data_IF_045529212319
#
_entry.id   IF_045529212319
#
_cell.length_a   1.000
_cell.length_b   1.000
_cell.length_c   1.000
_cell.angle_alpha   90.00
_cell.angle_beta   90.00
_cell.angle_gamma   90.00
#
_symmetry.space_group_name_H-M   'P 1'
#
loop_
_entity.id
_entity.type
_entity.pdbx_description
1 polymer ?
#
# COMPACT_ATOMS: atom_id res chain seq x y z
N UNK A 1 -9.81 -2.80 -16.25
CA UNK A 1 -8.82 -3.97 -17.21
C UNK A 1 -7.55 -4.34 -16.25
N UNK A 2 -6.39 -5.73 -16.78
CA UNK A 2 -6.07 -6.28 -16.20
C UNK A 2 -4.73 -5.35 -16.68
N UNK A 3 -3.55 -5.27 -16.07
CA UNK A 3 -2.05 -4.75 -16.80
C UNK A 3 -1.04 -5.41 -16.06
N UNK A 4 -0.22 -5.97 -17.04
CA UNK A 4 0.72 -7.17 -16.32
C UNK A 4 1.84 -6.51 -15.78
N UNK A 5 2.46 -6.58 -14.78
CA UNK A 5 3.35 -5.81 -13.97
C UNK A 5 4.74 -6.32 -14.76
N UNK A 6 5.62 -5.21 -14.71
CA UNK A 6 6.72 -4.92 -15.36
C UNK A 6 7.56 -4.92 -13.80
N UNK A 7 8.88 -5.80 -14.22
CA UNK A 7 10.25 -5.97 -13.34
C UNK A 7 10.26 -4.74 -12.91
N UNK A 8 10.88 -4.49 -11.77
CA UNK A 8 11.65 -3.16 -11.16
C UNK A 8 12.88 -3.11 -11.72
N UNK A 9 13.77 -2.03 -12.47
CA UNK A 9 15.02 -2.37 -12.65
C UNK A 9 16.03 -1.92 -12.13
N UNK A 10 16.91 -2.08 -11.99
CA UNK A 10 18.10 -1.60 -10.62
C UNK A 10 18.04 0.04 -10.59
N UNK A 11 17.86 0.25 -12.12
CA UNK A 11 17.60 2.18 -12.00
C UNK A 11 16.30 2.24 -11.12
N UNK A 12 15.24 1.68 -11.42
CA UNK A 12 14.29 1.69 -10.36
C UNK A 12 14.46 2.02 -8.85
N UNK A 13 15.07 1.14 -8.53
CA UNK A 13 15.68 0.07 -7.63
C UNK A 13 16.17 1.79 -6.62
N UNK A 14 17.20 1.85 -7.46
CA UNK A 14 18.27 2.99 -6.79
C UNK A 14 17.54 4.31 -6.35
N UNK A 15 16.61 4.48 -6.53
CA UNK A 15 15.28 5.88 -6.62
C UNK A 15 15.26 6.12 -5.08
N UNK A 16 15.39 4.92 -4.29
CA UNK A 16 15.40 4.59 -3.19
C UNK A 16 16.10 3.95 -2.42
N UNK A 17 16.75 2.56 -2.87
CA UNK A 17 17.63 1.92 -1.95
C UNK A 17 18.92 2.22 -2.27
N UNK A 18 20.00 2.18 -1.40
CA UNK A 18 21.28 2.39 -1.35
C UNK A 18 21.58 1.71 -1.89
N UNK A 19 22.82 1.69 -3.06
CA UNK A 19 24.00 0.74 -3.64
C UNK A 19 24.48 -0.47 -2.94
N UNK A 20 24.68 0.23 -1.46
CA UNK A 20 25.07 -1.10 -0.80
C UNK A 20 24.64 -2.18 -0.46
N UNK A 21 22.74 -1.42 0.00
CA UNK A 21 21.82 -2.46 0.39
C UNK A 21 21.50 -3.57 -0.62
N UNK A 22 21.34 -3.18 -2.27
CA UNK A 22 20.84 -3.70 -2.86
C UNK A 22 22.33 -4.93 -3.70
N UNK A 23 23.66 -4.59 -2.59
CA UNK A 23 24.97 -4.83 -3.34
C UNK A 23 24.52 -6.66 -2.43
N UNK A 24 24.11 -5.97 -0.85
CA UNK A 24 23.97 -7.38 -0.28
C UNK A 24 23.19 -8.29 -0.79
N UNK A 25 21.89 -7.75 -1.68
CA UNK A 25 21.20 -9.00 -2.24
C UNK A 25 21.91 -9.91 -3.00
N UNK A 26 23.21 -9.69 -3.22
CA UNK A 26 24.04 -10.40 -3.95
C UNK A 26 24.66 -11.82 -3.22
N UNK A 27 24.58 -11.08 -1.87
CA UNK A 27 24.90 -12.88 -1.23
C UNK A 27 23.61 -13.69 -0.60
N UNK A 28 23.65 -14.88 -0.49
CA UNK A 28 22.12 -15.81 -0.11
C UNK A 28 21.71 -15.77 1.34
N UNK A 29 23.11 -15.53 1.68
CA UNK A 29 22.80 -15.28 2.98
C UNK A 29 21.92 -13.82 3.66
N UNK A 30 22.68 -12.94 3.17
CA UNK A 30 21.63 -11.73 3.23
C UNK A 30 20.16 -12.30 2.56
N UNK A 31 19.94 -12.76 1.98
CA UNK A 31 18.37 -12.96 0.92
C UNK A 31 17.76 -13.97 2.11
N UNK A 32 18.39 -14.86 2.44
CA UNK A 32 18.17 -15.76 3.30
C UNK A 32 17.49 -15.50 4.77
N UNK A 33 18.22 -14.41 5.04
CA UNK A 33 18.07 -13.74 6.46
C UNK A 33 16.70 -12.45 6.26
N UNK A 34 16.72 -11.89 5.31
CA UNK A 34 15.35 -11.18 5.18
C UNK A 34 14.16 -11.76 4.89
N UNK A 35 14.33 -12.87 3.76
CA UNK A 35 13.29 -13.56 3.42
C UNK A 35 13.01 -14.64 4.78
N UNK A 36 13.37 -14.81 5.64
CA UNK A 36 13.35 -15.91 6.85
C UNK A 36 13.75 -17.18 6.31
N UNK A 37 13.80 -17.52 4.86
CA UNK A 37 13.91 -18.86 4.53
C UNK A 37 15.18 -19.48 4.74
N UNK A 38 15.84 -20.18 5.79
CA UNK A 38 16.65 -20.48 5.72
C UNK A 38 18.08 -21.77 4.91
N UNK A 39 17.30 -22.33 4.24
CA UNK A 39 17.40 -23.18 2.76
C UNK A 39 17.72 -22.11 1.90
N UNK A 40 17.34 -21.26 1.58
CA UNK A 40 18.09 -20.65 0.71
C UNK A 40 19.30 -19.90 0.83
N UNK A 41 20.93 -20.40 1.99
CA UNK A 41 21.97 -19.98 2.14
C UNK A 41 22.53 -20.91 1.38
N UNK A 42 22.24 -22.47 0.90
CA UNK A 42 22.87 -23.35 0.42
C UNK A 42 22.21 -22.97 -1.10
N UNK A 43 21.89 -22.18 -1.55
CA UNK A 43 21.49 -21.93 -3.04
C UNK A 43 22.48 -20.58 -3.68
N UNK A 44 23.01 -21.30 -5.15
CA UNK A 44 24.06 -19.87 -5.39
C UNK A 44 22.96 -19.01 -6.06
N UNK A 45 23.59 -17.92 -5.36
CA UNK A 45 23.44 -16.65 -5.72
C UNK A 45 22.74 -16.41 -7.22
N UNK A 46 23.03 -16.76 -8.53
CA UNK A 46 22.01 -17.18 -9.44
C UNK A 46 20.58 -17.30 -9.33
N UNK A 47 20.56 -18.22 -8.76
CA UNK A 47 19.46 -19.28 -8.38
C UNK A 47 18.33 -18.16 -7.63
N UNK A 48 18.87 -17.85 -6.43
CA UNK A 48 18.23 -16.77 -5.33
C UNK A 48 17.99 -15.42 -6.45
N UNK A 49 18.93 -15.27 -7.09
CA UNK A 49 18.07 -13.62 -7.74
C UNK A 49 16.97 -13.47 -8.73
N UNK A 50 17.26 -15.11 -9.59
CA UNK A 50 16.21 -15.30 -10.70
C UNK A 50 14.54 -16.33 -9.70
N UNK A 51 15.08 -17.25 -8.77
CA UNK A 51 13.53 -17.78 -8.02
C UNK A 51 13.49 -16.95 -6.93
N UNK A 52 13.83 -16.54 -6.67
CA UNK A 52 13.20 -15.57 -5.23
C UNK A 52 13.16 -14.30 -5.63
N UNK A 53 14.11 -13.20 -5.71
CA UNK A 53 14.38 -11.82 -6.02
C UNK A 53 13.46 -11.12 -6.96
N UNK A 54 13.95 -11.81 -8.19
CA UNK A 54 12.90 -11.51 -9.58
C UNK A 54 11.41 -11.61 -9.25
N UNK A 55 10.66 -12.16 -8.68
CA UNK A 55 9.14 -12.46 -8.72
C UNK A 55 8.86 -11.25 -7.59
N UNK A 56 9.68 -10.96 -6.64
CA UNK A 56 9.86 -9.71 -5.26
C UNK A 56 10.28 -8.17 -6.48
N UNK A 57 10.84 -7.99 -7.42
CA UNK A 57 10.90 -7.05 -8.09
C UNK A 57 9.93 -6.86 -9.32
N UNK A 58 9.06 -8.15 -9.47
CA UNK A 58 7.94 -7.91 -10.57
C UNK A 58 6.54 -6.94 -9.45
N UNK A 59 6.96 -7.93 -8.25
CA UNK A 59 5.23 -7.18 -7.44
C UNK A 59 6.20 -5.56 -6.93
N UNK A 60 7.02 -5.72 -6.69
CA UNK A 60 7.71 -4.02 -6.69
C UNK A 60 7.12 -2.88 -7.94
N UNK A 61 7.55 -3.68 -8.83
CA UNK A 61 7.48 -2.88 -10.37
C UNK A 61 6.20 -2.81 -10.53
N UNK A 62 5.23 -3.63 -10.39
CA UNK A 62 3.74 -3.37 -10.49
C UNK A 62 3.24 -2.89 -9.28
N UNK A 63 3.89 -2.75 -8.28
CA UNK A 63 3.20 -1.34 -6.97
C UNK A 63 3.51 0.20 -7.67
N UNK A 64 4.68 0.62 -8.53
CA UNK A 64 5.27 1.95 -8.91
C UNK A 64 4.21 1.72 -9.98
N UNK A 65 3.84 0.65 -10.90
CA UNK A 65 2.87 1.21 -11.95
C UNK A 65 1.45 1.49 -11.20
N UNK A 66 0.87 0.81 -10.45
CA UNK A 66 -0.33 1.02 -9.81
C UNK A 66 -0.28 2.50 -9.20
N UNK A 67 0.92 2.70 -8.77
CA UNK A 67 0.60 3.83 -8.03
C UNK A 67 0.25 5.17 -9.21
N UNK A 68 0.74 5.13 -10.39
CA UNK A 68 0.59 5.89 -11.41
C UNK A 68 -0.65 5.48 -11.91
N UNK A 69 -1.23 4.69 -11.96
CA UNK A 69 -2.85 4.32 -12.46
C UNK A 69 -3.34 4.47 -11.69
N UNK A 70 -3.01 5.01 -10.48
CA UNK A 70 -4.18 4.84 -9.69
C UNK A 70 -3.93 6.65 -9.53
N UNK A 71 -3.74 7.35 -9.84
CA UNK A 71 -3.31 8.79 -9.78
C UNK A 71 -4.25 9.16 -11.37
N UNK A 72 -3.69 8.51 -12.59
CA UNK A 72 -4.94 8.86 -13.66
C UNK A 72 -6.09 8.43 -13.66
N UNK A 73 -6.49 7.13 -13.01
CA UNK A 73 -7.54 6.67 -13.05
C UNK A 73 -8.66 6.45 -11.91
N UNK A 74 -7.84 7.05 -10.97
CA UNK A 74 -8.49 7.27 -9.25
C UNK A 74 -8.11 6.22 -8.18
N UNK A 75 -7.99 4.63 -8.91
CA UNK A 75 -7.77 3.72 -8.11
C UNK A 75 -6.89 2.46 -9.55
N UNK A 76 -6.36 2.08 -8.19
CA UNK A 76 -5.70 0.75 -8.48
C UNK A 76 -5.47 -0.07 -7.65
N UNK A 77 -4.93 -1.27 -8.09
CA UNK A 77 -4.93 -2.93 -7.00
C UNK A 77 -3.57 -3.26 -7.31
N UNK A 78 -2.57 -3.71 -6.74
CA UNK A 78 -1.34 -4.41 -6.97
C UNK A 78 -2.04 -6.05 -6.35
N UNK A 79 -2.10 -7.07 -7.12
CA UNK A 79 -2.42 -8.06 -6.48
C UNK A 79 -0.79 -8.41 -5.67
N UNK A 80 -0.18 -8.24 -4.94
CA UNK A 80 1.03 -8.12 -4.76
C UNK A 80 1.19 -7.22 -3.89
N UNK A 81 2.82 -6.98 -3.74
CA UNK A 81 3.48 -5.78 -3.37
C UNK A 81 3.04 -5.67 -1.21
N UNK A 82 3.23 -4.60 -0.97
CA UNK A 82 3.17 -4.19 0.33
C UNK A 82 4.05 -4.67 1.51
N UNK A 83 5.48 -4.58 0.91
CA UNK A 83 6.85 -4.88 1.68
C UNK A 83 6.86 -3.86 2.61
N UNK A 84 6.25 -3.55 3.68
CA UNK A 84 6.49 -2.72 4.73
C UNK A 84 7.25 -2.79 5.38
N UNK A 85 7.73 -3.76 5.96
CA UNK A 85 8.83 -3.96 6.83
C UNK A 85 10.36 -3.48 5.88
N UNK A 86 10.30 -2.71 4.42
CA UNK A 86 11.88 -2.76 3.99
C UNK A 86 11.54 -1.43 4.13
N UNK A 87 12.89 -0.73 4.32
CA UNK A 87 13.50 -0.01 3.90
C UNK A 87 14.53 0.61 3.20
N UNK A 88 14.89 1.80 2.48
CA UNK A 88 16.00 2.19 1.79
C UNK A 88 17.10 1.26 1.61
N UNK A 89 17.39 0.95 3.36
CA UNK A 89 18.82 0.30 3.53
C UNK A 89 18.70 -0.86 4.35
N UNK A 90 17.88 -1.61 4.65
CA UNK A 90 17.56 -2.09 5.04
C UNK A 90 16.23 -2.99 5.11
N UNK A 91 15.89 -4.47 4.88
CA UNK A 91 15.20 -5.66 4.43
C UNK A 91 15.07 -6.19 5.78
N UNK A 92 14.06 -6.73 5.82
CA UNK A 92 13.64 -7.53 6.69
C UNK A 92 12.12 -8.15 6.57
N UNK A 93 11.58 -9.06 7.70
CA UNK A 93 10.15 -9.24 7.69
C UNK A 93 9.66 -9.87 6.08
N UNK A 94 10.39 -10.89 5.52
CA UNK A 94 9.72 -11.31 4.49
C UNK A 94 10.14 -10.08 3.16
N UNK A 95 10.41 -8.99 3.01
CA UNK A 95 10.37 -7.56 2.47
C UNK A 95 11.58 -7.67 1.95
N UNK A 96 12.36 -7.94 0.73
CA UNK A 96 13.44 -7.40 0.27
C UNK A 96 13.33 -6.11 -0.70
N UNK A 97 12.67 -5.54 -1.55
CA UNK A 97 12.39 -4.39 -1.89
C UNK A 97 11.34 -3.42 -1.02
N UNK A 98 11.28 -2.17 -0.72
CA UNK A 98 10.40 -1.12 -0.39
C UNK A 98 9.50 -0.42 -1.27
N UNK A 99 8.76 -1.02 -1.77
CA UNK A 99 7.59 -1.08 -2.98
C UNK A 99 6.69 0.14 -2.97
N UNK A 100 6.26 0.15 -1.58
CA UNK A 100 5.61 1.19 -0.78
C UNK A 100 6.39 2.73 -0.80
N UNK A 101 7.87 2.90 -0.53
CA UNK A 101 8.43 3.75 -0.67
C UNK A 101 8.70 4.23 -2.10
N UNK A 102 9.29 3.21 -2.64
CA UNK A 102 9.40 3.23 -4.20
C UNK A 102 7.94 4.06 -4.87
N UNK A 103 6.80 3.36 -4.71
CA UNK A 103 6.11 4.26 -4.98
C UNK A 103 5.59 5.36 -5.12
N UNK A 104 5.59 5.80 -4.02
CA UNK A 104 5.29 7.50 -3.79
C UNK A 104 6.63 8.07 -3.98
N UNK A 105 7.91 8.50 -3.91
CA UNK A 105 8.67 8.70 -4.68
C UNK A 105 8.80 8.84 -5.99
N UNK A 106 8.42 7.83 -6.90
CA UNK A 106 8.36 7.98 -8.32
C UNK A 106 7.10 8.96 -8.39
N UNK A 107 6.22 8.59 -7.38
CA UNK A 107 4.85 9.80 -7.83
C UNK A 107 5.10 11.27 -7.86
N UNK A 108 6.45 11.65 -6.30
CA UNK A 108 6.37 12.88 -5.95
C UNK A 108 7.41 13.66 -7.34
N UNK A 109 8.32 12.82 -7.77
CA UNK A 109 9.49 13.00 -8.91
C UNK A 109 8.63 13.02 -10.02
N UNK A 110 7.74 12.31 -10.14
CA UNK A 110 7.29 12.16 -12.20
C UNK A 110 5.79 12.59 -12.77
N UNK A 111 5.05 12.65 -11.23
CA UNK A 111 3.96 13.17 -11.75
C UNK A 111 3.55 14.09 -10.98
N UNK A 112 3.18 15.13 -11.92
CA UNK A 112 2.66 16.71 -12.05
C UNK A 112 1.53 16.70 -11.21
N UNK A 113 1.63 17.21 -9.89
CA UNK A 113 0.50 17.84 -9.14
C UNK A 113 0.13 17.02 -7.53
N UNK A 114 1.19 15.84 -7.85
CA UNK A 114 1.13 14.72 -6.42
C UNK A 114 2.63 15.42 -5.53
N UNK A 115 1.82 16.12 -4.92
CA UNK A 115 2.74 16.10 -3.83
C UNK A 115 2.84 16.04 -2.10
N UNK A 116 1.73 15.36 -1.71
CA UNK A 116 1.87 14.59 -0.86
C UNK A 116 0.66 13.22 -0.74
N UNK A 117 0.95 12.38 0.33
CA UNK A 117 0.98 11.11 0.44
C UNK A 117 0.26 10.57 1.52
N UNK A 118 -0.52 10.03 1.53
CA UNK A 118 -1.34 9.34 3.05
C UNK A 118 -0.62 7.86 3.07
N UNK A 119 -0.05 7.12 3.92
CA UNK A 119 -0.43 5.75 3.67
C UNK A 119 -1.22 5.10 5.28
N UNK A 120 -1.63 4.36 4.44
CA UNK A 120 -2.72 3.72 5.91
C UNK A 120 -2.57 2.18 5.90
N UNK A 121 -1.88 1.61 6.65
CA UNK A 121 -1.19 0.51 6.79
C UNK A 121 -2.03 0.01 8.14
N UNK A 122 -2.67 -0.85 7.26
CA UNK A 122 -4.14 -2.39 7.48
C UNK A 122 -3.47 -3.47 8.00
N UNK A 123 -2.36 -3.70 7.50
CA UNK A 123 -1.31 -5.28 7.65
C UNK A 123 -1.56 -5.52 9.71
N UNK A 124 -1.17 -6.47 9.82
CA UNK A 124 -1.16 -6.59 11.07
C UNK A 124 0.02 -5.80 11.89
N UNK A 125 0.82 -5.94 11.13
CA UNK A 125 2.38 -5.93 11.76
C UNK A 125 2.53 -4.32 11.42
N UNK A 126 3.15 -3.89 12.35
CA UNK A 126 3.91 -2.39 12.04
C UNK A 126 4.61 -2.19 10.82
N UNK A 127 4.42 -1.36 10.23
CA UNK A 127 5.25 -0.83 8.79
C UNK A 127 6.53 0.01 9.09
N UNK A 128 7.20 -1.01 9.40
CA UNK A 128 8.49 -0.11 10.58
C UNK A 128 9.57 0.42 9.46
N UNK A 129 9.28 -0.24 8.08
CA UNK A 129 10.55 0.20 6.57
C UNK A 129 9.82 1.64 6.24
N UNK A 130 8.37 1.70 5.80
CA UNK A 130 8.33 3.22 5.13
C UNK A 130 8.30 4.02 6.52
N UNK A 131 8.09 3.72 8.07
CA UNK A 131 8.33 4.70 8.49
C UNK A 131 9.52 6.23 8.31
N UNK A 132 10.39 4.25 8.61
CA UNK A 132 11.84 5.25 8.98
C UNK A 132 12.17 5.77 7.56
N UNK A 133 11.58 5.20 6.18
CA UNK A 133 12.00 6.23 5.01
C UNK A 133 11.32 7.20 5.41
N UNK A 134 10.13 7.46 5.83
CA UNK A 134 9.43 8.59 5.83
C UNK A 134 9.55 9.80 6.67
N UNK A 135 10.27 9.26 8.06
CA UNK A 135 10.63 9.68 9.56
C UNK A 135 10.36 11.41 9.47
N UNK A 136 11.41 12.18 8.55
CA UNK A 136 11.54 13.29 8.31
C UNK A 136 10.57 13.76 7.42
N UNK A 137 9.89 13.34 6.21
CA UNK A 137 9.43 13.80 5.18
C UNK A 137 7.95 13.95 5.59
N UNK A 138 7.75 15.26 5.72
CA UNK A 138 5.86 16.29 6.01
C UNK A 138 5.20 15.73 5.05
N UNK A 139 5.82 15.56 3.56
CA UNK A 139 4.22 14.94 2.58
C UNK A 139 4.41 13.57 2.52
N UNK A 140 4.52 12.94 3.80
CA UNK A 140 3.91 12.04 3.94
C UNK A 140 3.15 11.67 4.72
N UNK A 141 2.36 11.22 4.91
CA UNK A 141 1.45 11.38 6.88
C UNK A 141 0.94 9.61 6.75
N UNK A 142 1.33 8.92 7.91
CA UNK A 142 1.68 7.15 8.50
C UNK A 142 0.39 6.98 9.25
N UNK A 143 -0.75 6.54 9.08
CA UNK A 143 -1.43 5.74 9.47
C UNK A 143 -1.51 4.65 10.24
N UNK A 144 -0.74 4.10 11.25
CA UNK A 144 -0.31 2.78 11.08
C UNK A 144 -1.23 2.14 12.33
N UNK A 145 -2.12 1.10 11.43
CA UNK A 145 -2.98 -0.05 12.69
C UNK A 145 -2.16 -1.33 12.87
N UNK A 146 -2.06 -1.98 14.06
CA UNK A 146 -0.99 -3.17 13.84
C UNK A 146 -1.33 -3.93 15.55
N UNK A 147 -1.30 -4.65 15.68
CA UNK A 147 -1.17 -5.38 16.71
C UNK A 147 0.29 -5.05 17.12
N UNK A 148 0.53 -4.29 18.63
CA UNK A 148 1.24 -4.10 19.71
C UNK A 148 2.32 -5.49 19.89
N UNK A 149 2.18 -6.55 20.07
CA UNK A 149 2.59 -7.44 20.77
C UNK A 149 3.21 -8.29 19.86
N UNK A 150 3.52 -8.23 18.48
CA UNK A 150 4.25 -8.95 17.47
C UNK A 150 5.17 -8.59 16.49
N UNK A 151 5.93 -8.28 15.84
CA UNK A 151 7.45 -8.48 15.17
C UNK A 151 6.29 -7.05 14.52
N UNK A 152 7.51 -6.10 14.40
CA UNK A 152 8.99 -5.76 14.45
C UNK A 152 9.14 -5.23 15.89
N UNK A 153 8.16 -4.61 16.48
CA UNK A 153 8.32 -3.64 17.69
C UNK A 153 9.33 -2.69 17.84
N UNK A 154 9.64 -2.10 16.71
CA UNK A 154 10.53 -0.91 15.76
C UNK A 154 10.41 0.14 16.87
N UNK A 155 10.37 0.46 18.22
CA UNK A 155 10.09 1.82 18.51
C UNK A 155 10.78 2.61 17.95
N UNK A 156 12.04 2.77 17.85
CA UNK A 156 12.49 4.21 16.73
C UNK A 156 11.10 4.17 15.07
N UNK A 157 11.18 3.50 14.81
CA UNK A 157 10.36 3.59 13.83
C UNK A 157 8.72 4.44 13.63
N UNK A 158 8.23 3.71 15.34
CA UNK A 158 7.08 3.92 15.71
C UNK A 158 7.29 5.84 15.47
N UNK A 159 8.17 6.30 15.93
CA UNK A 159 7.91 8.05 16.06
C UNK A 159 7.48 8.67 14.86
N UNK A 160 7.45 7.55 13.68
CA UNK A 160 7.19 8.59 12.30
C UNK A 160 5.67 8.12 12.19
N UNK A 161 5.00 7.55 13.03
CA UNK A 161 3.54 7.30 12.87
C UNK A 161 2.97 8.46 13.26
N UNK A 162 2.15 9.31 12.14
CA UNK A 162 1.36 10.69 12.53
C UNK A 162 -0.07 9.99 13.53
N UNK A 163 -1.14 8.70 13.03
CA UNK A 163 -2.02 8.20 13.49
C UNK A 163 -1.76 6.74 13.89
N UNK A 164 -0.93 6.24 14.96
CA UNK A 164 -0.73 5.06 15.48
C UNK A 164 -2.52 4.74 16.46
N UNK A 165 -2.46 3.59 16.22
CA UNK A 165 -3.66 2.91 16.61
C UNK A 165 -2.94 1.22 16.92
N UNK A 166 -2.68 1.36 17.91
CA UNK A 166 -2.04 -0.16 18.61
C UNK A 166 -3.28 -1.30 19.28
N UNK A 167 -3.39 -2.31 18.69
CA UNK A 167 -4.37 -3.17 18.57
C UNK A 167 -3.97 -4.67 19.95
N UNK A 168 -4.63 -4.83 20.49
CA UNK A 168 -4.34 -6.38 21.41
C UNK A 168 -4.64 -7.54 20.65
N UNK A 169 -3.70 -8.46 21.05
CA UNK A 169 -4.46 -10.13 20.80
C UNK A 169 -5.67 -10.53 20.49
N UNK A 170 -6.25 -10.94 19.36
CA UNK A 170 -7.45 -11.36 19.34
C UNK A 170 -8.75 -10.99 19.02
N UNK A 171 -8.11 -8.93 18.96
CA UNK A 171 -9.02 -8.07 18.27
C UNK A 171 -10.10 -8.26 17.27
N UNK A 172 -11.38 -8.36 17.65
CA UNK A 172 -12.37 -8.93 16.79
C UNK A 172 -13.37 -7.31 15.76
N UNK A 173 -13.37 -7.84 14.55
CA UNK A 173 -14.40 -6.91 14.02
C UNK A 173 -15.15 -5.45 14.10
N UNK A 174 -15.90 -5.85 15.21
CA UNK A 174 -16.27 -4.45 15.80
C UNK A 174 -15.23 -3.46 15.93
N UNK A 175 -14.37 -3.79 17.09
CA UNK A 175 -13.60 -2.88 17.45
C UNK A 175 -12.81 -2.34 16.91
N UNK A 176 -12.03 -3.25 15.36
CA UNK A 176 -11.32 -2.88 14.40
C UNK A 176 -11.63 -2.13 13.72
N UNK A 177 -12.83 -2.13 13.13
CA UNK A 177 -13.58 -1.56 11.81
C UNK A 177 -14.02 -0.57 12.68
N UNK A 178 -14.50 0.45 13.66
CA UNK A 178 -14.40 1.14 14.30
C UNK A 178 -13.55 2.44 14.46
N UNK A 179 -12.02 1.49 15.20
CA UNK A 179 -10.95 2.18 15.33
C UNK A 179 -10.53 2.56 14.09
N UNK A 180 -10.48 1.55 13.07
CA UNK A 180 -10.00 2.10 11.10
C UNK A 180 -11.32 3.32 11.09
N UNK A 181 -12.28 3.01 10.83
CA UNK A 181 -12.99 4.58 10.38
C UNK A 181 -12.96 5.73 11.04
N UNK A 182 -12.92 5.37 12.26
CA UNK A 182 -12.35 6.55 13.16
C UNK A 182 -11.28 7.56 13.09
N UNK A 183 -10.53 6.75 12.90
CA UNK A 183 -8.67 7.15 12.76
C UNK A 183 -8.31 7.75 11.53
N UNK A 184 -8.80 6.93 10.15
CA UNK A 184 -8.85 7.10 8.81
C UNK A 184 -9.36 8.35 8.64
N UNK A 185 -10.56 8.71 8.94
CA UNK A 185 -11.40 9.68 8.94
C UNK A 185 -10.29 11.21 9.32
N UNK A 186 -10.22 11.34 10.56
CA UNK A 186 -9.09 11.99 11.65
C UNK A 186 -7.77 12.13 10.17
N UNK A 187 -7.11 11.34 10.31
CA UNK A 187 -5.90 11.31 9.28
C UNK A 187 -6.45 12.02 7.61
N UNK A 188 -6.93 11.42 7.20
CA UNK A 188 -7.51 12.59 5.93
C UNK A 188 -8.19 13.80 6.69
N UNK A 189 -8.05 14.11 7.38
CA UNK A 189 -8.89 15.66 7.68
C UNK A 189 -7.67 16.31 7.78
N UNK A 190 -6.94 15.94 9.39
CA UNK A 190 -4.95 16.17 9.40
C UNK A 190 -4.31 16.53 7.72
N UNK A 191 -4.97 16.05 6.89
CA UNK A 191 -3.69 15.73 6.22
C UNK A 191 -4.27 15.30 4.82
N UNK A 192 -4.67 16.15 3.75
CA UNK A 192 -5.52 16.42 2.34
C UNK A 192 -4.11 15.63 1.57
N UNK A 193 -4.11 14.67 1.25
CA UNK A 193 -3.35 13.57 0.42
C UNK A 193 -3.74 13.73 -1.04
N UNK A 194 -2.69 14.15 -2.12
CA UNK A 194 -2.71 13.33 -3.53
C UNK A 194 -3.53 12.57 -3.83
N UNK A 195 -2.83 11.58 -2.92
CA UNK A 195 -3.08 9.74 -3.04
C UNK A 195 -3.35 8.99 -2.06
N UNK A 196 -3.96 7.99 -1.81
CA UNK A 196 -3.70 7.37 -0.25
C UNK A 196 -3.10 5.54 -1.07
N UNK A 197 -1.56 5.14 -0.21
CA UNK A 197 -1.61 4.05 -0.55
C UNK A 197 -2.05 3.59 0.62
N UNK A 198 -2.69 2.05 0.09
CA UNK A 198 -3.48 1.02 1.54
C UNK A 198 -2.68 -0.33 1.34
N UNK A 199 -2.24 -0.33 2.46
CA UNK A 199 -1.85 -1.63 3.10
C UNK A 199 -2.27 -2.63 3.62
N UNK A 200 -2.90 -3.35 2.60
CA UNK A 200 -4.59 -4.07 3.19
C UNK A 200 -4.64 -5.50 3.10
N UNK A 201 -2.93 -5.95 4.28
CA UNK A 201 -2.36 -7.40 4.74
C UNK A 201 -4.42 -8.26 5.41
N UNK A 202 -3.75 -9.29 4.69
CA UNK A 202 -5.02 -10.19 5.15
C UNK A 202 -4.33 -11.16 6.33
N UNK A 203 -3.36 -10.88 6.86
CA UNK A 203 -2.74 -11.65 7.94
C UNK A 203 -3.41 -11.20 9.50
N UNK A 204 -4.50 -10.35 9.62
CA UNK A 204 -5.60 -9.78 10.47
C UNK A 204 -6.16 -10.62 10.44
N UNK A 205 -6.93 -11.57 9.96
CA UNK A 205 -8.00 -12.84 9.87
C UNK A 205 -7.67 -13.59 11.09
N UNK A 206 -8.55 -14.36 11.64
CA UNK A 206 -8.64 -15.03 12.78
C UNK A 206 -7.88 -16.48 12.37
N UNK A 207 -7.16 -17.17 13.25
CA UNK A 207 -6.70 -17.92 12.73
C UNK A 207 -4.71 -17.55 12.15
N UNK A 208 -4.78 -16.20 11.48
CA UNK A 208 -3.45 -16.19 11.26
C UNK A 208 -2.51 -16.10 12.32
N UNK A 209 -1.20 -17.29 12.34
CA UNK A 209 -0.40 -17.72 13.44
C UNK A 209 0.62 -16.22 13.41
N UNK A 210 0.71 -15.67 12.72
CA UNK A 210 1.57 -14.62 12.67
C UNK A 210 0.95 -13.19 12.70
N UNK A 211 -0.38 -12.73 12.65
CA UNK A 211 -0.93 -11.89 13.48
C UNK A 211 -1.23 -11.44 14.47
N UNK A 212 -2.14 -12.52 15.61
CA UNK A 212 -2.47 -13.23 16.22
C UNK A 212 -4.33 -11.85 16.78
N UNK A 213 -4.80 -11.19 15.47
CA UNK A 213 -5.78 -10.75 15.37
C UNK A 213 -7.35 -11.84 15.00
N UNK A 214 -8.11 -11.41 15.25
CA UNK A 214 -9.53 -12.34 15.11
C UNK A 214 -10.79 -11.35 14.16
N UNK A 215 -9.89 -11.18 13.00
CA UNK A 215 -11.21 -10.71 12.16
C UNK A 215 -11.66 -11.77 11.32
N UNK A 216 -12.68 -11.71 11.18
CA UNK A 216 -13.51 -12.03 10.43
C UNK A 216 -13.48 -12.27 8.78
N UNK A 217 -13.60 -13.37 7.43
CA UNK A 217 -13.39 -13.12 5.93
C UNK A 217 -14.69 -11.52 5.94
N UNK A 218 -15.58 -11.46 6.30
CA UNK A 218 -16.78 -10.80 6.20
C UNK A 218 -15.93 -9.06 6.67
N UNK A 219 -15.54 -9.36 8.14
CA UNK A 219 -14.81 -8.11 8.42
C UNK A 219 -13.38 -7.14 7.80
N UNK A 220 -12.57 -8.36 6.86
CA UNK A 220 -11.57 -8.11 5.90
C UNK A 220 -12.63 -7.41 4.90
N UNK A 221 -13.58 -8.05 4.11
CA UNK A 221 -14.25 -7.41 3.20
C UNK A 221 -14.71 -6.53 2.97
N UNK A 222 -14.85 -5.65 4.40
CA UNK A 222 -15.85 -4.77 5.05
C UNK A 222 -14.92 -3.57 5.59
N UNK A 223 -13.51 -4.03 5.50
CA UNK A 223 -12.36 -3.40 6.07
C UNK A 223 -12.39 -2.43 4.47
N UNK A 224 -12.31 -2.98 3.63
CA UNK A 224 -11.39 -2.63 2.18
C UNK A 224 -12.34 -2.38 1.42
N UNK A 225 -13.43 -2.57 2.11
CA UNK A 225 -15.08 -1.62 1.53
C UNK A 225 -14.90 0.00 2.25
N UNK A 226 -14.92 0.12 3.68
CA UNK A 226 -14.55 1.25 4.68
C UNK A 226 -14.06 2.11 4.18
N UNK A 227 -11.92 1.40 3.23
CA UNK A 227 -11.14 2.57 3.13
C UNK A 227 -11.49 2.86 1.57
N UNK A 228 -11.93 2.07 0.97
CA UNK A 228 -12.15 2.33 -0.42
C UNK A 228 -13.54 3.57 -0.69
N UNK A 229 -14.50 3.18 0.23
CA UNK A 229 -15.69 4.26 0.48
C UNK A 229 -15.25 5.43 0.94
N UNK A 230 -14.16 5.63 1.60
CA UNK A 230 -14.12 6.95 2.49
C UNK A 230 -12.51 7.82 1.20
N UNK A 231 -11.80 7.21 1.02
CA UNK A 231 -10.88 7.53 0.36
C UNK A 231 -11.77 7.86 -1.10
N UNK A 232 -12.71 7.50 -1.61
CA UNK A 232 -13.27 7.67 -3.05
C UNK A 232 -13.91 9.03 -3.20
N UNK A 233 -14.97 8.90 -1.98
CA UNK A 233 -15.52 10.20 -1.78
C UNK A 233 -15.02 11.37 -1.50
N UNK A 234 -13.71 11.36 -1.24
CA UNK A 234 -12.85 12.66 -1.27
C UNK A 234 -12.51 12.88 -2.35
N UNK A 235 -12.74 12.40 -3.34
CA UNK A 235 -12.10 11.91 -4.88
C UNK A 235 -10.57 11.70 -4.61
N UNK A 236 -9.78 11.29 -3.91
CA UNK A 236 -8.66 10.84 -3.31
C UNK A 236 -8.13 9.53 -4.65
N UNK A 237 -7.02 9.88 -5.44
CA UNK A 237 -6.59 7.92 -5.53
C UNK A 237 -6.46 7.31 -4.53
N UNK A 238 -6.41 6.00 -4.65
CA UNK A 238 -6.61 4.96 -4.02
C UNK A 238 -5.09 3.99 -4.23
N UNK A 239 -3.89 3.76 -4.22
CA UNK A 239 -3.72 2.52 -4.69
C UNK A 239 -3.46 1.43 -3.48
N UNK A 240 -4.45 0.14 -3.52
CA UNK A 240 -4.15 -1.06 -2.72
C UNK A 240 -3.20 -1.80 -3.61
N UNK A 241 -2.13 -2.48 -2.02
CA UNK A 241 -1.29 -3.24 -2.02
C UNK A 241 -1.92 -4.56 -1.38
N UNK A 242 -1.65 -6.26 -0.92
CA UNK A 242 -2.02 -6.92 -0.37
C UNK A 242 -1.09 -7.49 0.67
N UNK A 243 0.02 -6.92 0.73
CA UNK A 243 0.64 -7.58 1.84
C UNK A 243 0.52 -8.42 2.61
N UNK A 244 0.61 -8.91 3.64
CA UNK A 244 0.90 -10.07 4.49
C UNK A 244 -0.88 -10.94 4.46
N UNK A 245 -0.27 -12.40 4.80
CA UNK A 245 -1.81 -13.59 4.85
C UNK A 245 -1.18 -14.46 4.59
N UNK A 246 -1.41 -15.43 5.66
CA UNK A 246 -0.55 -16.69 5.80
C UNK A 246 -1.43 -17.84 5.82
N UNK A 247 -2.35 -17.75 5.39
CA UNK A 247 -3.65 -18.64 5.45
C UNK A 247 -4.19 -18.97 3.48
N UNK A 248 -4.19 -20.16 3.18
CA UNK A 248 -4.76 -20.84 1.56
C UNK A 248 -6.29 -19.78 1.09
N UNK A 249 -6.50 -19.41 2.34
CA UNK A 249 -8.25 -18.95 1.94
C UNK A 249 -8.15 -17.52 2.20
N UNK A 250 -7.20 -16.89 2.36
CA UNK A 250 -6.51 -15.37 2.18
C UNK A 250 -7.00 -14.70 0.66
N UNK A 251 -6.90 -15.80 -0.10
CA UNK A 251 -6.75 -16.10 -1.81
C UNK A 251 -8.60 -15.37 -2.10
N UNK A 252 -9.27 -16.14 -1.98
CA UNK A 252 -10.47 -16.22 -1.76
C UNK A 252 -10.83 -15.27 -1.30
N UNK A 253 -10.81 -14.54 -0.37
CA UNK A 253 -11.17 -13.07 0.81
C UNK A 253 -10.95 -11.92 -0.16
N UNK A 254 -9.57 -12.19 -0.16
CA UNK A 254 -9.23 -11.38 -1.23
C UNK A 254 -10.06 -10.92 -2.75
N UNK A 255 -10.42 -12.07 -2.91
CA UNK A 255 -10.70 -11.93 -4.44
C UNK A 255 -12.36 -11.33 -4.40
N UNK A 256 -13.14 -11.75 -3.15
CA UNK A 256 -14.57 -11.57 -2.46
C UNK A 256 -14.69 -10.33 -2.37
N UNK A 257 -13.20 -9.47 -1.70
CA UNK A 257 -13.67 -8.52 -1.45
C UNK A 257 -13.39 -7.19 -2.44
N UNK A 258 -12.43 -7.77 -3.61
CA UNK A 258 -12.20 -7.09 -5.28
C UNK A 258 -13.70 -6.64 -5.46
N UNK A 259 -14.38 -8.31 -5.59
CA UNK A 259 -15.73 -8.60 -6.07
C UNK A 259 -16.65 -7.40 -5.55
N UNK A 260 -16.76 -7.11 -3.72
CA UNK A 260 -17.62 -6.38 -3.55
C UNK A 260 -17.44 -5.08 -3.45
N UNK A 261 -16.07 -4.54 -4.14
CA UNK A 261 -15.53 -2.89 -4.59
C UNK A 261 -16.50 -2.96 -5.78
N UNK A 262 -16.10 -4.07 -6.26
CA UNK A 262 -16.50 -3.72 -8.09
C UNK A 262 -18.35 -3.61 -7.98
N UNK A 263 -19.02 -4.08 -7.40
CA UNK A 263 -20.39 -4.19 -7.21
C UNK A 263 -20.83 -2.60 -6.44
N UNK A 264 -20.07 -2.40 -5.35
CA UNK A 264 -20.59 -1.15 -5.33
C UNK A 264 -19.81 -0.48 -6.19
N UNK A 265 -18.93 -0.25 -6.83
CA UNK A 265 -19.03 0.86 -8.32
C UNK A 265 -17.98 1.71 -7.73
N UNK A 266 -17.11 1.32 -5.87
CA UNK A 266 -16.14 1.68 -5.58
C UNK A 266 -14.51 1.76 -6.57
N UNK A 267 -14.86 0.20 -7.23
CA UNK A 267 -13.89 0.41 -8.67
C UNK A 267 -14.59 0.11 -9.63
N UNK A 268 -14.08 0.39 -11.31
CA UNK A 268 -14.85 0.45 -12.29
C UNK A 268 -14.29 1.79 -13.14
N UNK A 269 -14.80 1.84 -14.44
CA UNK A 269 -14.20 2.98 -15.17
C UNK A 269 -15.14 4.17 -14.85
N UNK A 270 -14.22 5.02 -14.43
CA UNK A 270 -14.69 6.51 -14.15
C UNK A 270 -15.96 6.96 -15.57
N UNK A 271 -17.15 7.36 -14.89
CA UNK A 271 -18.06 7.71 -15.36
C UNK A 271 -17.44 9.24 -15.96
N UNK A 272 -17.23 9.64 -17.06
CA UNK A 272 -17.16 10.85 -18.06
C UNK A 272 -17.67 11.89 -16.70
N UNK A 273 -16.73 13.27 -16.36
CA UNK A 273 -17.52 13.97 -15.39
C UNK A 273 -17.65 14.85 -16.42
N UNK A 274 -19.64 15.09 -16.76
CA UNK A 274 -19.86 16.06 -17.39
C UNK A 274 -19.52 17.50 -16.53
N UNK A 275 -18.72 18.09 -17.35
CA UNK A 275 -18.38 19.32 -17.44
C UNK A 275 -19.72 19.88 -17.87
N UNK A 276 -20.86 20.43 -17.00
CA UNK A 276 -21.91 21.41 -17.63
C UNK A 276 -21.18 22.69 -17.74
N UNK A 277 -20.27 22.93 -18.70
CA UNK A 277 -20.40 24.17 -19.48
C UNK A 277 -21.37 24.44 -19.60
N UNK A 278 -22.48 25.37 -18.82
CA UNK A 278 -23.51 26.80 -19.64
C UNK A 278 -22.84 27.86 -19.82
N UNK A 279 -22.71 27.21 -21.51
CA UNK A 279 -22.01 28.36 -22.34
C UNK A 279 -23.55 29.20 -22.69
N UNK A 280 -24.37 30.09 -21.46
CA UNK A 280 -25.38 31.11 -22.39
C UNK A 280 -24.42 32.51 -22.11
N UNK A 281 -23.90 32.85 -23.37
CA UNK A 281 -24.04 33.81 -23.64
C UNK A 281 -25.21 34.16 -24.94
N UNK A 282 -26.36 35.52 -24.24
CA UNK A 282 -26.82 35.95 -25.31
C UNK A 282 -26.16 36.76 -25.89
N UNK A 283 -27.10 36.10 -27.43
CA UNK A 283 -26.35 36.85 -28.76
C UNK A 283 -27.37 38.37 -28.46
N UNK A 284 -26.27 39.47 -28.86
CA UNK A 284 -26.63 40.75 -28.98
C UNK A 284 -27.18 40.72 -30.20
N UNK A 285 -28.65 41.08 -30.70
CA UNK A 285 -29.17 41.25 -31.69
C UNK A 285 -29.08 43.09 -32.43
N UNK A 286 -28.53 43.12 -33.53
CA UNK A 286 -27.73 44.38 -34.73
C UNK A 286 -29.56 45.24 -34.78
N UNK A 287 -28.75 46.31 -34.19
CA UNK A 287 -29.94 47.38 -34.51
C UNK A 287 -29.44 48.32 -35.67
N UNK A 288 -30.66 48.36 -36.42
CA UNK A 288 -30.95 48.62 -37.76
C UNK A 288 -31.47 50.12 -37.16
N UNK A 289 -30.57 51.04 -38.02
CA UNK A 289 -30.80 52.56 -38.54
C UNK A 289 -29.48 52.66 -39.59
#
# INVERSE_FOLDING_TARGET
MLVEAREASEEDLLVVHTRRYLNELKWSFAVATITEIPPVIFLPNFLVQRKVLRPLRIQTGGTIMAGKLAVERGWAINVGGGFHHCSSDRGGGFCAYADITLAIKFLFDRVDGVSKATIIDLDAHQGNGHERDFMDDKRVYIMDVYNRHIYPGDRFAKQAIRRKVELDWGTEDEEYLHKVERNMEKALQEHSPDVVIYNAGTDVLEGDRLGGLAISPEGIVKRDELVFRVVRSRQIPILMVTSGGYQKRTARIIADSILNLRNLDLIGPQSPSISTQSSDTPLLSPSVS
#
